data_IF_003573285355
#
_entry.id   IF_003573285355
#
_cell.length_a   1.000
_cell.length_b   1.000
_cell.length_c   1.000
_cell.angle_alpha   90.00
_cell.angle_beta   90.00
_cell.angle_gamma   90.00
#
_symmetry.space_group_name_H-M   'P 1'
#
loop_
_entity.id
_entity.type
_entity.pdbx_description
1 polymer ?
#
# COMPACT_ATOMS: atom_id res chain seq x y z
N UNK A 1 -7.24 26.24 7.64
CA UNK A 1 -8.13 25.30 6.27
C UNK A 1 -8.52 24.29 7.07
N UNK A 2 -9.97 23.44 6.14
CA UNK A 2 -10.82 22.81 6.40
C UNK A 2 -10.27 21.78 6.10
N UNK A 3 -10.59 20.62 6.65
CA UNK A 3 -10.27 19.04 6.46
C UNK A 3 -10.03 18.51 5.34
N UNK A 4 -11.46 19.35 4.39
CA UNK A 4 -11.35 18.16 3.07
C UNK A 4 -10.53 19.51 2.36
N UNK A 5 -10.35 20.39 2.11
CA UNK A 5 -8.99 21.23 1.50
C UNK A 5 -8.19 20.46 1.62
N UNK A 6 -7.64 19.86 3.23
CA UNK A 6 -6.38 19.18 3.11
C UNK A 6 -6.42 17.70 2.40
N UNK A 7 -7.19 16.87 2.75
CA UNK A 7 -7.73 15.83 2.25
C UNK A 7 -7.12 16.12 0.68
N UNK A 8 -7.96 17.26 0.23
CA UNK A 8 -8.02 17.17 -1.88
C UNK A 8 -6.42 17.72 -1.69
N UNK A 9 -5.49 18.19 -1.20
CA UNK A 9 -4.32 18.86 -1.98
C UNK A 9 -3.01 17.86 -1.37
N UNK A 10 -3.45 17.32 -0.41
CA UNK A 10 -2.60 15.84 0.31
C UNK A 10 -2.60 14.76 -1.00
N UNK A 11 -3.99 14.79 -1.48
CA UNK A 11 -4.10 13.58 -2.81
C UNK A 11 -3.40 14.19 -4.02
N UNK A 12 -3.81 15.27 -3.86
CA UNK A 12 -3.35 15.32 -5.78
C UNK A 12 -1.55 15.38 -4.73
N UNK A 13 -1.39 15.70 -4.16
CA UNK A 13 0.36 16.17 -4.09
C UNK A 13 0.63 14.70 -3.68
N UNK A 14 0.34 13.07 -3.81
CA UNK A 14 0.70 12.22 -3.44
C UNK A 14 0.33 11.10 -4.96
N UNK A 15 -0.82 11.94 -5.60
CA UNK A 15 -0.98 11.65 -6.78
C UNK A 15 0.40 12.05 -7.68
N UNK A 16 0.79 12.84 -8.01
CA UNK A 16 1.63 13.27 -8.90
C UNK A 16 3.46 12.75 -8.03
N UNK A 17 3.24 12.67 -6.97
CA UNK A 17 4.53 11.67 -6.55
C UNK A 17 4.23 10.39 -6.84
N UNK A 18 2.93 9.77 -7.52
CA UNK A 18 2.93 8.28 -7.74
C UNK A 18 3.57 8.57 -9.29
N UNK A 19 2.82 9.37 -10.31
CA UNK A 19 2.75 9.47 -11.13
C UNK A 19 4.19 9.65 -11.61
N UNK A 20 5.18 10.70 -10.71
CA UNK A 20 6.69 10.91 -11.06
C UNK A 20 7.49 9.28 -10.84
N UNK A 21 7.19 8.58 -9.58
CA UNK A 21 7.62 7.02 -9.25
C UNK A 21 7.17 6.17 -10.69
N UNK A 22 5.92 6.42 -11.11
CA UNK A 22 5.90 5.50 -11.89
C UNK A 22 6.61 5.62 -13.55
N UNK A 23 6.66 7.17 -14.07
CA UNK A 23 7.41 7.48 -15.15
C UNK A 23 8.86 6.88 -14.87
N UNK A 24 9.41 7.36 -14.18
CA UNK A 24 10.86 6.70 -13.57
C UNK A 24 11.25 5.18 -13.33
N UNK A 25 10.15 4.53 -13.11
CA UNK A 25 9.86 3.03 -13.35
C UNK A 25 9.96 2.38 -15.07
N UNK A 26 9.02 3.22 -15.81
CA UNK A 26 8.75 2.75 -17.29
C UNK A 26 9.92 2.83 -17.67
N UNK A 27 10.86 3.48 -17.58
CA UNK A 27 12.17 3.57 -18.08
C UNK A 27 13.36 2.70 -17.83
N UNK A 28 13.00 1.68 -16.83
CA UNK A 28 14.03 0.77 -16.15
C UNK A 28 13.82 -0.47 -16.73
N UNK A 29 14.43 -1.60 -17.05
CA UNK A 29 14.40 -2.64 -17.31
C UNK A 29 13.45 -3.40 -16.65
N UNK A 30 12.71 -4.57 -17.35
CA UNK A 30 11.87 -5.43 -16.67
C UNK A 30 11.77 -5.69 -15.57
N UNK A 31 13.31 -6.50 -15.16
CA UNK A 31 13.49 -6.77 -13.65
C UNK A 31 13.13 -6.14 -12.92
N UNK A 32 13.52 -5.20 -12.95
CA UNK A 32 13.16 -3.88 -11.50
C UNK A 32 12.10 -3.55 -11.74
N UNK A 33 10.98 -3.40 -12.47
CA UNK A 33 9.95 -2.83 -12.72
C UNK A 33 8.81 -4.10 -12.07
N UNK A 34 9.52 -5.87 -12.21
CA UNK A 34 8.78 -6.40 -11.49
C UNK A 34 9.26 -6.34 -10.35
N UNK A 35 10.38 -6.20 -9.65
CA UNK A 35 10.63 -6.36 -8.24
C UNK A 35 9.99 -5.45 -7.41
N UNK A 36 9.66 -4.11 -8.44
CA UNK A 36 9.18 -3.04 -7.21
C UNK A 36 7.18 -3.21 -7.83
N UNK A 37 7.02 -4.56 -8.05
CA UNK A 37 5.42 -4.45 -8.46
C UNK A 37 4.49 -4.48 -7.03
N UNK A 38 5.07 -4.79 -5.52
CA UNK A 38 4.40 -4.93 -4.58
C UNK A 38 4.20 -2.97 -4.26
N UNK A 39 5.50 -2.87 -4.40
CA UNK A 39 5.24 -1.03 -3.86
C UNK A 39 4.63 -0.59 -4.98
N UNK A 40 4.38 -0.75 -6.31
CA UNK A 40 3.22 0.02 -7.31
C UNK A 40 1.54 -0.39 -6.71
N UNK A 41 1.52 -2.02 -6.21
CA UNK A 41 0.50 -1.89 -5.81
C UNK A 41 -0.19 -1.29 -4.47
N UNK A 42 1.14 -1.38 -3.50
CA UNK A 42 0.72 -0.13 -2.06
C UNK A 42 0.66 0.94 -2.02
N UNK A 43 1.20 1.64 -3.11
CA UNK A 43 1.10 2.93 -3.37
C UNK A 43 0.00 3.48 -4.01
N UNK A 44 -0.75 2.61 -4.66
CA UNK A 44 -1.67 2.49 -5.42
C UNK A 44 -3.24 2.72 -4.38
N UNK A 45 -2.85 1.09 -3.83
CA UNK A 45 -4.16 1.30 -2.66
C UNK A 45 -3.86 1.92 -1.70
N UNK A 46 -2.90 2.90 -1.39
CA UNK A 46 -2.39 4.26 -0.14
C UNK A 46 -3.11 5.50 -1.18
N UNK A 47 -3.50 5.37 -2.15
CA UNK A 47 -3.51 6.83 -3.03
C UNK A 47 -5.03 6.15 -2.59
N UNK A 48 -5.71 5.08 -2.87
CA UNK A 48 -7.62 5.40 -2.50
C UNK A 48 -7.52 5.41 -1.44
N UNK A 49 -6.83 5.20 -0.38
CA UNK A 49 -7.72 5.75 0.64
C UNK A 49 -8.03 7.12 0.55
N UNK A 50 -6.85 7.97 0.04
CA UNK A 50 -7.39 9.50 -0.02
C UNK A 50 -8.22 9.84 -0.89
N UNK A 51 -8.71 8.94 -1.87
CA UNK A 51 -9.68 9.81 -2.95
C UNK A 51 -11.25 10.28 -2.14
N UNK A 52 -11.69 9.67 -1.00
CA UNK A 52 -12.80 10.12 -0.82
C UNK A 52 -12.54 10.49 0.91
N UNK A 53 -13.21 10.75 1.48
CA UNK A 53 -12.89 11.29 2.94
C UNK A 53 -12.47 10.45 3.69
N UNK A 54 -11.26 10.22 4.13
CA UNK A 54 -10.62 9.78 5.25
C UNK A 54 -10.94 10.26 6.46
N UNK A 55 -10.52 8.68 7.11
CA UNK A 55 -11.20 9.31 8.91
C UNK A 55 -9.88 9.77 9.71
N UNK A 56 -9.17 10.31 9.04
CA UNK A 56 -7.86 11.17 8.96
C UNK A 56 -8.58 12.27 10.21
N UNK A 57 -7.99 13.20 11.36
CA UNK A 57 -8.12 14.31 11.57
C UNK A 57 -7.14 15.43 10.81
N UNK A 58 -7.60 16.99 10.81
CA UNK A 58 -6.78 17.44 10.12
C UNK A 58 -5.67 17.63 10.41
N UNK A 59 -5.05 17.36 12.03
CA UNK A 59 -4.14 17.38 12.44
C UNK A 59 -2.79 15.98 11.81
N UNK A 60 -3.87 14.95 11.72
CA UNK A 60 -3.19 13.84 10.96
C UNK A 60 -2.60 14.46 9.73
N UNK A 61 -3.76 15.01 8.95
CA UNK A 61 -3.11 15.67 7.53
C UNK A 61 -2.13 16.31 7.35
N UNK A 62 -2.02 17.51 8.51
CA UNK A 62 -1.16 17.94 8.56
C UNK A 62 0.12 17.60 8.25
N UNK A 63 0.32 16.86 9.70
CA UNK A 63 1.91 16.13 9.55
C UNK A 63 2.00 15.57 8.18
N UNK A 64 1.02 15.06 7.66
CA UNK A 64 1.64 13.97 6.40
C UNK A 64 2.07 15.37 5.29
N UNK A 65 1.75 16.32 5.01
CA UNK A 65 1.58 17.58 4.54
C UNK A 65 3.17 18.23 4.42
N UNK A 66 4.02 17.71 5.66
CA UNK A 66 5.15 18.17 6.08
C UNK A 66 6.29 17.32 5.17
N UNK A 67 6.10 15.97 4.57
CA UNK A 67 6.45 15.02 4.49
C UNK A 67 6.94 15.89 2.58
N UNK A 68 7.86 15.97 2.10
CA UNK A 68 8.34 16.12 0.57
C UNK A 68 7.92 15.18 -0.21
N UNK A 69 7.67 13.92 0.02
CA UNK A 69 7.32 12.64 -0.53
C UNK A 69 6.24 11.51 0.75
N UNK A 70 5.35 12.13 0.84
CA UNK A 70 4.24 11.80 1.65
C UNK A 70 3.52 9.66 1.47
N UNK A 71 3.69 9.96 0.44
CA UNK A 71 3.31 8.57 -0.45
C UNK A 71 4.63 7.34 -0.18
N UNK A 72 5.49 7.93 -0.06
CA UNK A 72 6.78 7.45 -0.08
C UNK A 72 6.85 6.90 1.15
N UNK A 73 7.01 7.91 2.40
CA UNK A 73 6.71 8.03 3.70
C UNK A 73 5.70 7.09 3.93
N UNK A 74 4.68 7.19 4.14
CA UNK A 74 3.50 5.73 3.99
C UNK A 74 3.77 4.40 3.86
N UNK A 75 4.52 4.16 2.31
CA UNK A 75 4.98 3.10 1.80
C UNK A 75 5.83 2.64 3.23
N UNK A 76 7.23 3.48 3.19
CA UNK A 76 8.01 2.92 4.26
C UNK A 76 7.37 2.48 5.80
N UNK A 77 6.82 3.01 6.13
CA UNK A 77 6.13 3.10 7.71
C UNK A 77 5.13 1.87 7.14
N UNK A 78 4.44 1.44 6.37
CA UNK A 78 3.69 0.25 5.70
C UNK A 78 5.31 -1.22 6.09
N UNK A 79 5.77 -0.91 5.33
CA UNK A 79 7.19 -1.84 4.94
C UNK A 79 7.62 -2.83 5.89
N UNK A 80 7.68 -1.60 7.38
CA UNK A 80 8.70 -1.57 8.28
C UNK A 80 7.54 -2.01 9.57
N UNK A 81 6.07 -1.82 9.65
CA UNK A 81 4.99 -2.18 10.23
C UNK A 81 4.67 -3.65 9.81
N UNK A 82 4.89 -3.89 8.85
CA UNK A 82 4.11 -5.42 8.09
C UNK A 82 5.13 -6.10 8.32
N UNK A 83 6.12 -6.69 9.43
CA UNK A 83 6.72 -8.08 9.81
C UNK A 83 5.91 -9.35 10.08
N UNK A 84 4.36 -8.77 9.70
CA UNK A 84 3.36 -10.32 10.38
C UNK A 84 2.63 -10.59 8.82
N UNK A 85 3.29 -10.07 7.98
CA UNK A 85 2.23 -10.28 6.50
C UNK A 85 2.68 -11.89 5.86
N UNK A 86 4.34 -12.11 6.06
CA UNK A 86 4.53 -13.17 5.88
C UNK A 86 3.98 -14.61 6.85
N UNK A 87 3.55 -13.94 7.72
CA UNK A 87 3.52 -14.49 9.07
C UNK A 87 1.77 -15.39 8.74
N UNK A 88 1.09 -14.49 8.17
CA UNK A 88 -0.15 -14.48 7.92
C UNK A 88 -0.10 -15.10 6.38
N UNK A 89 0.65 -15.16 5.63
CA UNK A 89 0.66 -15.84 4.67
C UNK A 89 0.72 -17.08 4.55
N UNK A 90 1.80 -17.60 5.90
CA UNK A 90 2.27 -19.02 6.18
C UNK A 90 1.19 -19.76 6.62
N UNK A 91 0.50 -18.63 7.66
CA UNK A 91 -0.75 -19.21 8.71
C UNK A 91 -1.57 -20.19 7.22
N UNK A 92 -2.31 -18.88 6.55
CA UNK A 92 -3.17 -19.35 5.08
C UNK A 92 -2.96 -20.38 4.60
N UNK A 93 -1.35 -20.41 4.24
CA UNK A 93 -1.17 -21.48 3.23
C UNK A 93 -1.15 -22.90 4.52
N UNK A 94 -0.81 -23.29 5.35
CA UNK A 94 -0.89 -24.19 6.27
C UNK A 94 -2.53 -24.86 6.16
N UNK A 95 -2.90 -23.65 6.64
CA UNK A 95 -4.66 -23.74 6.82
C UNK A 95 -5.34 -24.54 5.41
N UNK A 96 -4.87 -24.17 4.12
CA UNK A 96 -5.41 -24.19 3.26
C UNK A 96 -4.82 -25.90 2.91
N UNK A 97 -3.58 -26.15 3.02
CA UNK A 97 -3.09 -27.67 3.60
C UNK A 97 -3.98 -27.95 3.96
N UNK A 98 -4.26 -27.90 4.82
CA UNK A 98 -4.80 -29.09 5.95
C UNK A 98 -6.10 -29.30 6.13
N UNK A 99 -7.00 -28.47 4.88
CA UNK A 99 -8.26 -28.40 4.57
C UNK A 99 -7.93 -29.30 3.35
N UNK A 100 -6.90 -29.01 2.48
CA UNK A 100 -7.12 -30.33 1.38
C UNK A 100 -7.07 -31.61 2.01
N UNK A 101 -6.09 -31.61 2.74
CA UNK A 101 -6.07 -33.27 3.60
C UNK A 101 -7.20 -33.67 4.27
N UNK A 102 -7.90 -33.01 4.93
CA UNK A 102 -9.01 -33.64 5.58
C UNK A 102 -9.78 -33.81 4.42
N UNK A 103 -10.07 -33.27 3.40
CA UNK A 103 -11.08 -33.63 2.18
C UNK A 103 -10.98 -34.97 1.79
N UNK A 104 -9.63 -35.06 1.56
CA UNK A 104 -9.30 -36.08 0.60
C UNK A 104 -9.38 -37.39 1.73
N UNK A 105 -9.15 -37.19 3.14
CA UNK A 105 -9.42 -38.59 3.87
C UNK A 105 -10.86 -38.72 4.24
N UNK A 106 -11.74 -37.51 3.98
CA UNK A 106 -13.44 -37.95 3.77
C UNK A 106 -14.15 -38.54 2.78
N UNK A 107 -12.99 -38.43 1.54
CA UNK A 107 -13.48 -38.94 0.15
C UNK A 107 -13.10 -40.59 0.24
N UNK A 108 -12.29 -40.91 1.39
CA UNK A 108 -11.97 -42.65 1.12
C UNK A 108 -13.31 -43.04 1.84
#
# INVERSE_FOLDING_TARGET
>A
MIKEQLENKLYERMSAENETFLADLRVKPADEIISHAYEIACRDNLLMLFEDETSLSERQLEVLMEFDHPLEALFDDWINRDSDEMDRFRDSVEACADDILRKRVEEK
#
